data_IF_005604054356
#
_entry.id   IF_005604054356
#
_cell.length_a   1.000
_cell.length_b   1.000
_cell.length_c   1.000
_cell.angle_alpha   90.00
_cell.angle_beta   90.00
_cell.angle_gamma   90.00
#
_symmetry.space_group_name_H-M   'P 1'
#
loop_
_entity.id
_entity.type
_entity.pdbx_description
1 polymer ?
#
# COMPACT_ATOMS: atom_id res chain seq x y z
N UNK A 1 -23.26 68.83 -43.54
CA UNK A 1 -24.07 67.64 -44.18
C UNK A 1 -23.66 66.56 -43.64
N UNK A 2 -23.64 65.86 -41.87
CA UNK A 2 -25.03 65.75 -42.09
C UNK A 2 -25.41 64.24 -42.50
N UNK A 3 -25.23 63.74 -43.05
CA UNK A 3 -25.15 62.27 -44.37
C UNK A 3 -24.54 60.97 -43.12
N UNK A 4 -25.70 60.25 -43.09
CA UNK A 4 -25.47 59.08 -42.46
C UNK A 4 -25.29 58.02 -43.11
N UNK A 5 -23.75 57.40 -42.80
CA UNK A 5 -23.23 56.25 -43.37
C UNK A 5 -23.54 54.76 -42.86
N UNK A 6 -23.43 53.63 -43.33
CA UNK A 6 -23.73 52.37 -42.76
C UNK A 6 -22.66 51.60 -43.47
N UNK A 7 -22.08 51.07 -42.36
CA UNK A 7 -20.83 50.22 -42.53
C UNK A 7 -21.03 48.66 -42.48
N UNK A 8 -20.48 48.09 -43.03
CA UNK A 8 -20.25 46.64 -43.00
C UNK A 8 -19.07 46.03 -43.40
N UNK A 9 -19.25 44.77 -43.47
CA UNK A 9 -17.77 44.14 -44.34
C UNK A 9 -17.84 43.40 -45.40
N UNK A 10 -17.18 43.23 -46.11
CA UNK A 10 -17.16 42.60 -47.98
C UNK A 10 -16.82 40.87 -47.41
N UNK A 11 -18.12 40.48 -47.59
CA UNK A 11 -17.74 38.70 -47.42
C UNK A 11 -17.86 37.99 -45.96
N UNK A 12 -18.37 39.18 -45.01
CA UNK A 12 -18.66 39.25 -43.53
C UNK A 12 -17.78 39.37 -42.94
N UNK A 13 -17.39 38.95 -41.95
CA UNK A 13 -16.33 39.23 -40.38
C UNK A 13 -15.83 37.79 -39.98
N UNK A 14 -16.28 36.93 -40.36
CA UNK A 14 -15.36 34.91 -39.90
C UNK A 14 -13.74 35.66 -40.00
N UNK A 15 -13.04 35.36 -39.64
CA UNK A 15 -11.74 35.33 -39.99
C UNK A 15 -11.01 33.62 -39.44
N UNK A 16 -10.10 33.31 -39.69
CA UNK A 16 -9.59 32.23 -39.87
C UNK A 16 -9.22 32.00 -38.04
N UNK A 17 -8.86 33.31 -37.14
CA UNK A 17 -8.43 32.89 -35.92
C UNK A 17 -9.01 33.55 -34.44
N UNK A 18 -9.95 34.72 -35.91
CA UNK A 18 -10.85 35.44 -35.38
C UNK A 18 -12.20 36.30 -35.73
N UNK A 19 -13.03 37.08 -35.48
CA UNK A 19 -14.08 37.18 -36.00
C UNK A 19 -13.80 38.85 -35.58
N UNK A 20 -14.00 39.81 -37.05
CA UNK A 20 -14.24 41.60 -36.96
C UNK A 20 -15.68 41.61 -37.12
N UNK A 21 -16.10 42.47 -36.24
CA UNK A 21 -17.10 43.17 -36.75
C UNK A 21 -16.77 44.78 -36.50
N UNK A 22 -17.69 45.49 -36.93
CA UNK A 22 -18.24 46.85 -37.03
C UNK A 22 -19.45 47.06 -36.60
N UNK A 23 -19.19 48.27 -36.09
CA UNK A 23 -20.66 49.05 -35.85
C UNK A 23 -21.11 50.26 -36.34
N UNK A 24 -22.67 50.94 -36.19
CA UNK A 24 -23.29 51.76 -37.35
C UNK A 24 -22.08 53.18 -36.95
N UNK A 25 -20.93 53.64 -36.16
CA UNK A 25 -20.41 54.23 -35.84
C UNK A 25 -18.84 54.41 -37.04
N UNK A 26 -18.75 53.07 -37.38
CA UNK A 26 -17.40 52.27 -37.93
C UNK A 26 -16.36 52.19 -37.03
N UNK A 27 -16.82 52.31 -35.70
CA UNK A 27 -15.89 51.36 -34.83
C UNK A 27 -15.65 49.44 -35.40
N UNK A 28 -14.74 49.18 -35.34
CA UNK A 28 -14.48 47.53 -35.72
C UNK A 28 -14.09 47.14 -34.24
N UNK A 29 -14.18 45.74 -34.08
CA UNK A 29 -13.96 45.03 -33.29
C UNK A 29 -13.34 43.75 -33.24
N UNK A 30 -12.31 43.47 -33.17
CA UNK A 30 -11.58 42.26 -33.60
C UNK A 30 -11.97 41.32 -32.32
N UNK A 31 -12.10 39.73 -32.24
CA UNK A 31 -12.47 38.83 -30.98
C UNK A 31 -11.30 37.72 -31.27
N UNK A 32 -10.40 37.40 -31.15
CA UNK A 32 -9.34 36.32 -30.88
C UNK A 32 -10.22 35.39 -30.58
N UNK A 33 -10.66 34.70 -31.14
CA UNK A 33 -10.91 32.63 -30.45
C UNK A 33 -9.46 31.59 -30.14
N UNK A 34 -9.14 32.67 -29.05
CA UNK A 34 -7.66 32.06 -28.75
C UNK A 34 -7.86 30.52 -27.62
N UNK A 35 -9.26 30.12 -27.35
CA UNK A 35 -8.93 28.51 -27.63
C UNK A 35 -9.11 27.26 -28.89
N UNK A 36 -9.10 28.15 -29.88
CA UNK A 36 -9.08 27.10 -31.12
C UNK A 36 -7.70 26.53 -31.34
N UNK A 37 -7.77 25.60 -31.56
CA UNK A 37 -6.47 24.69 -31.88
C UNK A 37 -5.90 25.57 -32.91
N UNK A 38 -6.11 26.68 -33.54
CA UNK A 38 -5.36 26.60 -34.86
C UNK A 38 -4.48 27.81 -33.75
N UNK A 39 -5.40 28.71 -32.76
CA UNK A 39 -4.46 29.79 -32.44
C UNK A 39 -3.48 28.91 -31.30
N UNK A 40 -3.86 28.24 -30.73
CA UNK A 40 -3.07 27.35 -29.94
C UNK A 40 -1.74 26.88 -30.93
N UNK A 41 -2.03 26.64 -32.07
CA UNK A 41 -0.77 25.92 -32.56
C UNK A 41 0.22 27.23 -33.08
N UNK A 42 0.23 28.38 -32.51
CA UNK A 42 0.77 29.37 -33.35
C UNK A 42 2.03 29.61 -32.40
N UNK A 43 3.47 29.06 -32.62
CA UNK A 43 4.37 29.27 -31.95
C UNK A 43 4.82 30.68 -31.17
N UNK A 44 5.80 30.85 -30.49
CA UNK A 44 6.23 31.99 -30.03
C UNK A 44 6.38 32.55 -31.04
N UNK A 45 6.05 34.30 -31.32
CA UNK A 45 6.04 34.87 -32.32
C UNK A 45 5.99 34.68 -33.90
N UNK A 46 5.49 33.73 -34.00
CA UNK A 46 4.87 33.61 -35.09
C UNK A 46 3.93 34.29 -35.37
N UNK A 47 3.79 35.01 -36.64
CA UNK A 47 2.78 35.96 -37.48
C UNK A 47 1.75 35.51 -37.95
N UNK A 48 0.18 35.64 -38.28
CA UNK A 48 -0.32 35.72 -39.17
C UNK A 48 -1.25 36.44 -39.31
N UNK A 49 -1.22 36.86 -40.52
CA UNK A 49 -2.19 38.21 -41.11
C UNK A 49 -3.68 37.83 -41.42
N UNK A 50 -4.67 38.34 -41.21
CA UNK A 50 -6.19 38.58 -41.63
C UNK A 50 -6.41 39.50 -42.36
N UNK A 51 -6.83 39.48 -43.36
CA UNK A 51 -7.65 41.14 -44.21
C UNK A 51 -9.28 40.70 -44.31
N UNK A 52 -9.57 41.78 -43.71
CA UNK A 52 -11.51 42.54 -43.81
C UNK A 52 -11.22 43.61 -44.55
N UNK A 53 -12.25 43.65 -45.49
CA UNK A 53 -12.39 44.60 -46.36
C UNK A 53 -13.79 45.30 -45.39
N UNK A 54 -13.30 46.58 -45.22
CA UNK A 54 -14.39 47.23 -44.72
C UNK A 54 -15.40 48.66 -45.26
N UNK A 55 -16.51 48.56 -45.52
CA UNK A 55 -17.04 48.85 -46.84
C UNK A 55 -17.77 50.37 -45.92
N UNK A 56 -17.82 51.47 -46.35
CA UNK A 56 -18.93 52.50 -45.99
C UNK A 56 -19.42 52.69 -47.04
N UNK A 57 -20.52 53.22 -46.92
CA UNK A 57 -21.67 53.57 -47.77
C UNK A 57 -22.53 54.68 -47.43
N UNK A 58 -22.40 55.36 -48.18
CA UNK A 58 -23.67 57.02 -48.07
C UNK A 58 -24.97 56.24 -48.63
N UNK A 59 -26.34 57.49 -48.11
CA UNK A 59 -27.71 57.57 -48.10
C UNK A 59 -27.94 57.67 -49.45
N UNK A 60 -26.95 58.13 -50.39
CA UNK A 60 -27.32 57.47 -51.67
C UNK A 60 -26.57 56.67 -52.63
N UNK A 61 -26.30 55.84 -51.57
CA UNK A 61 -25.48 54.21 -52.10
C UNK A 61 -24.03 54.09 -52.85
N UNK A 62 -23.41 55.36 -52.70
CA UNK A 62 -22.09 55.48 -53.31
C UNK A 62 -21.06 54.75 -52.15
N UNK A 63 -20.51 53.83 -52.27
CA UNK A 63 -19.25 53.25 -51.35
C UNK A 63 -17.68 53.46 -51.64
N UNK A 64 -17.39 53.32 -50.51
CA UNK A 64 -15.47 53.60 -50.62
C UNK A 64 -15.25 52.05 -49.72
N UNK A 65 -14.62 51.88 -49.41
CA UNK A 65 -13.70 50.45 -49.16
C UNK A 65 -11.88 50.58 -48.07
N UNK A 66 -12.08 50.06 -47.40
CA UNK A 66 -10.45 50.26 -46.29
C UNK A 66 -10.39 49.03 -46.10
N UNK A 67 -8.79 48.45 -46.02
CA UNK A 67 -8.99 47.00 -45.64
C UNK A 67 -8.01 47.13 -44.07
N UNK A 68 -8.56 46.15 -43.93
CA UNK A 68 -7.90 46.20 -42.17
C UNK A 68 -7.38 44.91 -42.21
N UNK A 69 -6.14 45.42 -41.94
CA UNK A 69 -5.29 44.11 -41.52
C UNK A 69 -4.90 43.48 -39.88
N UNK A 70 -5.30 42.56 -39.79
CA UNK A 70 -5.42 41.87 -38.45
C UNK A 70 -4.23 41.06 -38.35
N UNK A 71 -3.11 41.40 -37.18
CA UNK A 71 -1.75 40.64 -37.78
C UNK A 71 -2.04 39.90 -35.98
N UNK A 72 -2.22 38.16 -36.20
CA UNK A 72 -2.57 37.67 -35.12
C UNK A 72 -0.73 37.00 -34.74
N UNK A 73 -0.73 37.07 -33.58
CA UNK A 73 1.12 36.67 -33.19
C UNK A 73 0.70 35.45 -31.90
N UNK A 74 1.45 34.34 -32.17
CA UNK A 74 1.39 33.45 -31.33
C UNK A 74 2.02 33.75 -30.08
N UNK A 75 1.98 33.28 -28.75
CA UNK A 75 2.55 33.07 -27.68
C UNK A 75 2.94 31.69 -27.44
N UNK A 76 3.97 31.85 -26.48
CA UNK A 76 4.36 30.01 -25.81
C UNK A 76 3.42 29.52 -25.39
N UNK A 77 3.33 28.07 -25.40
CA UNK A 77 2.20 27.54 -24.50
C UNK A 77 2.89 26.45 -23.55
N UNK A 78 3.03 26.41 -22.83
CA UNK A 78 3.47 25.80 -21.79
C UNK A 78 3.35 24.10 -21.80
N UNK A 79 4.09 23.31 -21.86
CA UNK A 79 4.17 21.67 -22.29
C UNK A 79 3.93 21.06 -21.07
N UNK A 80 2.47 20.17 -21.24
CA UNK A 80 2.20 19.40 -19.74
C UNK A 80 2.45 17.93 -20.20
N UNK A 81 2.81 17.40 -18.81
CA UNK A 81 2.81 15.70 -18.82
C UNK A 81 1.42 15.45 -18.58
N UNK A 82 1.73 13.70 -19.22
CA UNK A 82 0.82 12.87 -19.19
C UNK A 82 1.35 11.41 -18.70
N UNK A 83 0.42 10.31 -18.66
CA UNK A 83 1.03 9.33 -18.20
C UNK A 83 0.63 8.98 -17.02
N UNK A 84 1.73 7.55 -16.55
CA UNK A 84 0.93 7.05 -15.00
C UNK A 84 1.77 7.25 -13.94
N UNK A 85 2.91 7.61 -14.28
CA UNK A 85 3.88 8.35 -13.54
C UNK A 85 4.28 6.95 -12.47
N UNK A 86 3.83 6.07 -12.98
CA UNK A 86 4.23 4.63 -11.49
C UNK A 86 5.08 3.38 -12.89
N UNK A 87 5.80 3.18 -11.95
CA UNK A 87 6.73 1.75 -12.56
C UNK A 87 7.19 0.71 -11.76
N UNK A 88 6.81 -0.39 -11.98
CA UNK A 88 7.14 -1.55 -10.76
C UNK A 88 8.16 -2.27 -11.52
N UNK A 89 9.41 -2.98 -10.27
CA UNK A 89 9.98 -3.47 -10.61
C UNK A 89 10.11 -4.71 -9.44
N UNK A 90 11.33 -5.69 -9.64
CA UNK A 90 12.05 -6.68 -8.64
C UNK A 90 12.93 -5.67 -7.82
N UNK A 91 13.54 -5.40 -6.78
CA UNK A 91 14.69 -5.55 -6.38
C UNK A 91 16.01 -6.11 -6.98
N UNK A 92 17.04 -5.10 -7.38
CA UNK A 92 18.52 -5.53 -8.21
C UNK A 92 17.99 -5.57 -9.54
N UNK A 93 16.59 -5.09 -10.29
CA UNK A 93 16.55 -5.21 -11.45
C UNK A 93 16.51 -4.25 -12.42
N UNK A 94 16.43 -3.83 -13.42
CA UNK A 94 16.34 -2.56 -14.04
C UNK A 94 15.07 -2.90 -15.19
N UNK A 95 14.22 -1.31 -15.29
CA UNK A 95 13.50 -1.10 -15.87
C UNK A 95 13.02 -0.36 -16.67
N UNK A 96 13.11 -0.28 -17.94
CA UNK A 96 12.74 0.29 -18.97
C UNK A 96 11.12 1.62 -19.01
N UNK A 97 11.64 2.69 -19.11
CA UNK A 97 10.31 3.88 -19.13
C UNK A 97 9.79 3.46 -20.56
N UNK A 98 8.71 3.28 -20.47
CA UNK A 98 7.97 3.99 -21.78
C UNK A 98 6.76 5.09 -21.74
N UNK A 99 6.19 5.58 -22.94
CA UNK A 99 5.50 6.36 -23.28
C UNK A 99 3.91 6.30 -22.19
N UNK A 100 3.48 5.05 -21.60
CA UNK A 100 2.21 5.42 -20.67
C UNK A 100 3.05 5.58 -19.57
N UNK A 101 4.41 5.75 -18.93
CA UNK A 101 4.79 5.65 -17.68
C UNK A 101 5.06 7.28 -17.55
N UNK A 102 5.46 7.96 -18.95
CA UNK A 102 5.72 9.06 -18.86
C UNK A 102 5.30 9.28 -20.23
N UNK A 103 4.78 10.62 -20.17
CA UNK A 103 4.66 11.33 -21.81
C UNK A 103 4.12 13.16 -21.11
N UNK A 104 4.59 13.66 -22.63
CA UNK A 104 4.39 15.28 -22.95
C UNK A 104 3.41 15.65 -24.02
N UNK A 105 2.98 16.52 -23.82
CA UNK A 105 2.03 17.09 -24.81
C UNK A 105 2.30 18.68 -25.07
N UNK A 106 2.80 19.22 -26.18
CA UNK A 106 2.79 20.86 -26.26
C UNK A 106 1.55 21.21 -27.25
N UNK A 107 0.83 22.04 -26.95
CA UNK A 107 -0.18 22.84 -28.03
C UNK A 107 0.31 23.28 -29.37
N UNK A 108 1.53 24.07 -28.75
CA UNK A 108 2.42 25.12 -30.03
C UNK A 108 3.36 24.75 -30.88
N UNK A 109 3.78 23.65 -30.21
CA UNK A 109 5.12 23.05 -30.50
C UNK A 109 4.85 21.15 -31.27
N UNK A 110 5.51 20.82 -31.88
CA UNK A 110 5.52 19.52 -32.35
C UNK A 110 6.37 18.61 -31.08
N UNK A 111 5.18 17.56 -30.21
CA UNK A 111 5.55 16.82 -29.09
C UNK A 111 7.34 16.56 -29.24
N UNK A 112 8.10 16.10 -30.58
CA UNK A 112 9.00 15.90 -30.37
C UNK A 112 10.19 16.47 -29.72
N UNK A 113 10.11 18.24 -29.70
CA UNK A 113 10.48 19.19 -29.16
C UNK A 113 10.56 19.13 -27.34
N UNK A 114 9.69 18.84 -26.61
CA UNK A 114 9.68 18.83 -25.78
C UNK A 114 10.93 17.55 -24.76
N UNK A 115 11.56 18.43 -24.01
CA UNK A 115 12.79 17.95 -23.06
C UNK A 115 12.67 17.81 -21.56
N UNK A 116 12.68 16.50 -20.78
CA UNK A 116 12.67 16.24 -19.63
C UNK A 116 14.22 16.37 -18.78
N UNK A 117 14.00 17.14 -18.20
CA UNK A 117 15.29 17.78 -16.98
C UNK A 117 15.12 17.00 -15.51
N UNK A 118 15.81 15.66 -15.58
CA UNK A 118 16.06 15.56 -14.01
C UNK A 118 16.50 16.46 -13.11
N UNK A 119 15.38 16.77 -11.96
CA UNK A 119 15.33 17.58 -11.33
C UNK A 119 15.02 17.17 -9.82
N UNK A 120 14.97 15.48 -9.57
CA UNK A 120 15.37 15.12 -8.20
C UNK A 120 15.78 13.43 -8.78
N UNK A 121 17.25 13.27 -8.67
CA UNK A 121 17.53 11.92 -8.60
C UNK A 121 16.97 10.84 -7.57
N UNK A 122 16.77 9.90 -8.33
CA UNK A 122 16.65 8.27 -7.08
C UNK A 122 17.65 8.21 -6.10
N UNK A 123 17.14 7.66 -5.26
CA UNK A 123 18.15 7.78 -3.84
C UNK A 123 18.35 6.15 -3.97
N UNK A 124 17.96 4.98 -4.37
CA UNK A 124 18.00 3.50 -3.99
C UNK A 124 17.95 3.03 -5.32
N UNK A 125 18.64 4.00 -6.19
CA UNK A 125 18.95 3.54 -7.56
C UNK A 125 19.29 4.92 -8.72
N UNK A 126 19.31 4.37 -9.68
CA UNK A 126 19.94 5.52 -11.28
C UNK A 126 18.46 5.40 -12.48
N UNK A 127 18.36 6.38 -12.93
CA UNK A 127 18.01 6.90 -13.94
C UNK A 127 18.92 7.00 -14.86
N UNK A 128 18.80 5.95 -15.76
CA UNK A 128 19.97 6.31 -17.34
C UNK A 128 19.19 6.22 -18.99
N UNK A 129 20.02 6.86 -19.37
CA UNK A 129 19.61 7.10 -20.36
C UNK A 129 20.97 6.26 -21.64
N UNK A 130 20.56 5.28 -22.42
CA UNK A 130 20.70 4.22 -23.11
C UNK A 130 22.13 3.89 -22.23
N UNK A 131 21.53 3.58 -21.13
CA UNK A 131 22.72 3.15 -19.95
C UNK A 131 23.82 3.73 -19.27
N UNK A 132 23.49 5.02 -19.72
CA UNK A 132 24.85 6.25 -18.61
C UNK A 132 23.51 6.34 -17.68
N UNK A 133 24.51 6.34 -16.59
CA UNK A 133 23.48 7.33 -15.46
C UNK A 133 23.34 8.79 -15.55
N UNK A 134 21.90 9.15 -15.24
CA UNK A 134 21.58 10.79 -15.40
C UNK A 134 21.85 11.24 -14.33
N UNK A 135 22.73 12.44 -13.78
CA UNK A 135 22.74 13.30 -12.63
C UNK A 135 21.36 14.76 -12.61
N UNK A 136 21.43 15.17 -11.56
CA UNK A 136 20.37 16.27 -11.80
C UNK A 136 20.67 17.32 -12.58
N UNK A 137 19.71 18.16 -13.35
CA UNK A 137 19.93 18.58 -14.11
C UNK A 137 20.73 18.11 -16.09
N UNK A 138 20.35 17.13 -16.00
CA UNK A 138 20.92 16.58 -17.26
C UNK A 138 19.48 15.94 -18.10
N UNK A 139 19.18 16.05 -19.28
CA UNK A 139 18.13 16.01 -19.94
C UNK A 139 17.86 14.97 -20.79
N UNK A 140 16.78 14.52 -21.24
CA UNK A 140 16.48 13.24 -21.96
C UNK A 140 14.98 13.63 -22.91
N UNK A 141 14.84 12.88 -24.01
CA UNK A 141 13.70 13.30 -25.08
C UNK A 141 12.46 12.35 -25.03
N UNK A 142 11.41 12.52 -25.46
CA UNK A 142 10.43 11.75 -25.49
C UNK A 142 10.98 10.65 -26.78
N UNK A 143 12.02 11.09 -27.70
CA UNK A 143 12.51 10.13 -28.65
C UNK A 143 13.26 9.13 -27.92
N UNK A 144 14.32 9.43 -26.93
CA UNK A 144 14.87 8.71 -25.82
C UNK A 144 13.85 7.88 -25.01
N UNK A 145 12.83 7.51 -24.28
CA UNK A 145 11.94 7.28 -24.22
C UNK A 145 11.36 6.14 -25.48
N UNK A 146 10.89 6.54 -26.17
CA UNK A 146 10.02 5.90 -27.09
C UNK A 146 11.37 4.79 -27.60
N UNK A 147 12.58 5.22 -28.25
CA UNK A 147 13.69 4.21 -27.83
C UNK A 147 13.72 3.49 -27.53
N UNK A 148 13.48 3.23 -25.85
CA UNK A 148 13.60 2.46 -24.82
C UNK A 148 15.27 2.92 -24.16
N UNK A 149 15.85 4.05 -24.31
CA UNK A 149 17.13 4.15 -23.65
C UNK A 149 16.71 4.40 -22.51
N UNK A 150 15.62 4.93 -22.06
CA UNK A 150 15.49 5.37 -20.62
C UNK A 150 15.01 4.68 -19.44
N UNK A 151 15.92 3.92 -18.56
CA UNK A 151 15.33 2.92 -17.64
C UNK A 151 16.11 3.49 -16.21
N UNK A 152 15.26 2.26 -15.31
CA UNK A 152 15.65 2.69 -13.95
C UNK A 152 16.10 1.58 -13.75
N UNK A 153 17.54 1.60 -12.78
CA UNK A 153 18.26 0.85 -12.73
C UNK A 153 18.69 0.99 -11.11
N UNK A 154 17.98 -0.34 -10.24
CA UNK A 154 17.92 -0.37 -8.54
C UNK A 154 19.31 -0.78 -8.39
N UNK A 155 19.97 0.00 -7.72
CA UNK A 155 21.29 -0.19 -7.00
C UNK A 155 21.17 -1.26 -5.72
N UNK A 156 20.01 -0.99 -4.85
CA UNK A 156 19.89 -1.61 -4.23
C UNK A 156 19.43 -2.77 -3.88
N UNK A 157 19.75 -3.41 -2.80
CA UNK A 157 19.98 -5.07 -2.25
C UNK A 157 18.31 -5.58 -1.50
N UNK A 158 17.52 -4.47 -1.32
CA UNK A 158 16.40 -4.61 -0.51
C UNK A 158 15.36 -3.69 -1.12
N UNK A 159 13.99 -4.28 -1.41
CA UNK A 159 12.98 -4.17 -1.69
C UNK A 159 12.07 -2.49 -0.53
N UNK A 160 12.87 -1.26 -1.05
CA UNK A 160 12.29 0.25 -0.70
C UNK A 160 12.19 0.55 -1.80
N UNK A 161 10.40 1.01 -2.33
CA UNK A 161 10.27 1.78 -2.88
C UNK A 161 11.09 2.88 -3.02
N UNK A 162 11.26 3.97 -4.37
CA UNK A 162 12.15 4.74 -4.62
C UNK A 162 11.09 5.97 -6.05
N UNK A 163 11.79 7.13 -5.94
CA UNK A 163 11.26 8.04 -6.89
C UNK A 163 12.22 8.80 -7.60
N UNK A 164 12.08 9.26 -8.52
CA UNK A 164 12.54 10.88 -9.26
C UNK A 164 11.71 11.60 -9.44
N UNK A 165 12.11 13.29 -9.93
CA UNK A 165 11.53 14.29 -9.99
C UNK A 165 12.00 14.76 -11.55
N UNK A 166 11.20 15.01 -12.37
CA UNK A 166 11.63 15.64 -13.69
C UNK A 166 10.66 16.91 -13.74
N UNK A 167 11.46 17.78 -14.54
CA UNK A 167 10.48 19.05 -14.81
C UNK A 167 10.84 18.69 -16.70
N UNK A 168 10.13 19.75 -16.81
CA UNK A 168 9.63 19.53 -18.15
C UNK A 168 9.63 21.08 -18.94
N UNK A 169 10.22 21.18 -19.95
CA UNK A 169 10.50 22.46 -21.00
C UNK A 169 10.25 22.43 -22.45
N UNK A 170 9.92 23.36 -22.76
CA UNK A 170 9.88 22.84 -24.44
C UNK A 170 10.77 23.87 -25.37
N UNK A 171 11.17 24.26 -25.90
CA UNK A 171 12.30 24.80 -26.87
C UNK A 171 12.80 26.18 -26.37
N UNK A 172 11.41 26.61 -26.59
CA UNK A 172 11.60 28.43 -26.01
C UNK A 172 11.67 28.60 -24.37
N UNK A 173 11.89 27.31 -24.01
CA UNK A 173 12.26 27.69 -22.52
C UNK A 173 11.39 28.06 -21.55
N UNK A 174 9.71 28.16 -21.87
CA UNK A 174 8.85 27.73 -20.40
C UNK A 174 8.65 26.32 -19.79
N UNK A 175 8.46 26.40 -18.34
CA UNK A 175 8.37 25.46 -17.88
C UNK A 175 6.94 24.71 -18.04
N UNK A 176 6.83 23.56 -17.80
CA UNK A 176 5.76 22.37 -17.56
C UNK A 176 5.21 21.88 -16.33
N UNK A 177 6.27 22.67 -15.82
CA UNK A 177 5.90 22.40 -13.80
C UNK A 177 6.95 20.84 -13.75
N UNK A 178 7.14 20.08 -12.80
CA UNK A 178 7.19 19.17 -12.35
C UNK A 178 6.44 18.17 -12.25
N UNK A 179 6.92 16.68 -12.17
CA UNK A 179 6.39 15.18 -12.28
C UNK A 179 7.33 14.63 -11.42
N UNK A 180 6.64 13.59 -10.19
CA UNK A 180 7.21 12.72 -9.62
C UNK A 180 7.09 11.38 -10.37
N UNK A 181 7.99 10.54 -10.33
CA UNK A 181 7.78 9.22 -11.01
C UNK A 181 8.08 8.58 -9.75
N UNK A 182 6.84 7.95 -9.41
CA UNK A 182 7.20 6.66 -8.55
C UNK A 182 7.38 5.45 -8.53
N UNK A 183 8.92 5.01 -8.38
CA UNK A 183 9.08 3.20 -8.26
C UNK A 183 8.62 2.62 -7.68
N UNK A 184 8.01 1.36 -7.16
CA UNK A 184 7.33 0.67 -6.35
C UNK A 184 8.46 -0.93 -6.68
N UNK A 185 9.34 -0.98 -5.56
CA UNK A 185 9.98 -1.81 -5.81
C UNK A 185 9.41 -3.39 -4.80
N UNK A 186 9.83 -4.36 -5.41
CA UNK A 186 9.04 -5.66 -4.62
C UNK A 186 10.42 -6.51 -4.45
N UNK A 187 10.21 -7.24 -3.35
CA UNK A 187 11.59 -8.59 -2.82
C UNK A 187 11.14 -9.43 -4.02
N UNK A 188 12.01 -10.12 -4.35
CA UNK A 188 11.66 -11.55 -5.01
C UNK A 188 11.00 -12.46 -4.30
N UNK A 189 10.56 -13.24 -4.61
CA UNK A 189 9.96 -14.63 -4.31
C UNK A 189 10.60 -14.99 -3.43
N UNK A 190 10.60 -15.36 -2.05
CA UNK A 190 11.37 -16.44 -1.39
C UNK A 190 10.04 -17.15 -0.27
N UNK A 191 10.68 -18.46 -0.15
CA UNK A 191 9.41 -19.39 0.80
C UNK A 191 9.81 -19.02 1.88
N UNK A 192 8.35 -19.51 2.42
CA UNK A 192 8.78 -19.13 3.81
C UNK A 192 9.20 -19.79 4.68
N UNK A 193 9.21 -19.83 6.02
CA UNK A 193 9.98 -20.50 6.96
C UNK A 193 9.49 -20.56 8.20
N UNK A 194 9.66 -22.66 8.82
CA UNK A 194 8.82 -22.91 9.57
C UNK A 194 9.73 -23.04 10.83
N UNK A 195 9.26 -22.55 11.93
CA UNK A 195 10.04 -22.87 13.45
C UNK A 195 9.41 -23.40 14.34
N UNK A 196 9.64 -24.22 15.23
CA UNK A 196 9.25 -25.38 15.97
C UNK A 196 8.26 -24.54 16.98
N UNK A 197 7.25 -25.00 16.96
CA UNK A 197 5.87 -25.08 17.87
C UNK A 197 6.12 -26.09 19.34
N UNK A 198 5.75 -25.33 20.79
CA UNK A 198 5.70 -26.14 21.81
C UNK A 198 4.26 -25.80 22.15
N UNK A 199 3.89 -27.20 22.51
CA UNK A 199 2.44 -27.11 23.39
C UNK A 199 2.88 -28.27 24.69
N UNK A 200 2.35 -28.11 25.92
CA UNK A 200 2.07 -28.26 26.87
C UNK A 200 0.51 -28.87 27.34
N UNK A 201 -0.54 -30.03 27.62
CA UNK A 201 -1.43 -30.66 27.56
C UNK A 201 -2.03 -31.62 28.35
N UNK A 202 -2.87 -31.30 29.46
CA UNK A 202 -3.13 -32.72 30.24
C UNK A 202 -4.12 -33.57 29.50
N UNK A 203 -3.57 -34.72 30.15
CA UNK A 203 -4.35 -36.03 29.81
C UNK A 203 -5.77 -36.09 30.07
N UNK A 204 -6.57 -35.24 28.73
CA UNK A 204 -7.98 -35.08 29.39
C UNK A 204 -8.18 -33.81 28.43
N UNK A 205 -7.55 -32.95 27.94
CA UNK A 205 -8.42 -31.75 27.44
C UNK A 205 -7.61 -31.99 25.76
N UNK A 206 -7.63 -30.70 25.02
CA UNK A 206 -7.73 -30.98 23.65
C UNK A 206 -6.80 -29.32 23.36
N UNK A 207 -6.27 -29.42 22.64
CA UNK A 207 -4.91 -27.67 22.53
C UNK A 207 -5.71 -27.59 20.75
N UNK A 208 -5.77 -26.49 20.81
CA UNK A 208 -5.93 -25.69 19.19
C UNK A 208 -4.64 -25.32 19.04
N UNK A 209 -4.18 -25.08 17.76
CA UNK A 209 -2.53 -24.68 17.64
C UNK A 209 -2.81 -24.04 16.09
N UNK A 210 -2.51 -22.70 16.07
CA UNK A 210 -2.20 -22.13 15.39
C UNK A 210 -0.78 -22.56 14.88
N UNK A 211 -0.55 -22.91 13.42
CA UNK A 211 1.21 -23.74 13.73
C UNK A 211 1.38 -22.54 12.63
N UNK A 212 0.89 -21.56 12.10
CA UNK A 212 1.83 -19.80 11.43
C UNK A 212 1.98 -19.28 12.52
N UNK A 213 1.37 -19.28 13.83
CA UNK A 213 2.01 -17.93 14.27
C UNK A 213 3.18 -17.72 14.85
N UNK A 214 4.10 -18.43 14.72
CA UNK A 214 5.83 -18.33 15.24
C UNK A 214 6.67 -18.49 13.42
N UNK A 215 5.71 -18.44 12.83
CA UNK A 215 6.03 -18.65 11.35
C UNK A 215 6.44 -17.40 10.53
N UNK A 216 7.64 -17.53 9.84
CA UNK A 216 8.39 -16.39 8.71
C UNK A 216 8.01 -16.25 7.43
N UNK A 217 7.84 -15.50 6.48
CA UNK A 217 7.39 -15.46 5.31
C UNK A 217 8.49 -13.98 4.98
N UNK A 218 9.82 -14.01 4.24
CA UNK A 218 10.70 -12.96 3.63
C UNK A 218 9.88 -11.73 3.22
N UNK A 219 8.74 -12.28 1.93
CA UNK A 219 8.06 -11.13 1.54
C UNK A 219 6.55 -10.75 2.40
N UNK A 220 6.41 -11.39 3.27
CA UNK A 220 5.43 -10.64 4.24
C UNK A 220 4.28 -11.53 3.62
N UNK A 221 4.21 -12.40 3.00
CA UNK A 221 3.05 -13.51 2.10
C UNK A 221 2.38 -13.76 3.14
N UNK A 222 1.44 -13.96 3.24
CA UNK A 222 0.04 -14.94 3.99
C UNK A 222 0.24 -16.14 4.14
N UNK A 223 0.94 -17.07 5.27
CA UNK A 223 1.08 -18.07 5.34
C UNK A 223 0.13 -19.37 5.17
N UNK A 224 0.08 -20.74 4.99
CA UNK A 224 -1.13 -21.44 4.95
C UNK A 224 -0.18 -23.12 5.38
N UNK A 225 -0.72 -23.62 6.30
CA UNK A 225 -0.27 -25.22 6.26
C UNK A 225 -1.35 -26.16 5.36
N UNK A 226 -0.61 -26.90 4.69
CA UNK A 226 -0.70 -27.65 3.39
C UNK A 226 -0.44 -29.06 4.01
N UNK A 227 0.19 -30.03 5.05
CA UNK A 227 0.49 -31.02 4.97
C UNK A 227 1.00 -31.11 6.41
N UNK A 228 0.03 -32.28 7.18
CA UNK A 228 0.78 -32.66 8.14
C UNK A 228 1.20 -34.28 8.54
N UNK A 229 2.25 -34.49 9.19
CA UNK A 229 1.72 -36.50 9.71
C UNK A 229 0.99 -36.58 10.80
N UNK A 230 0.96 -37.84 11.02
CA UNK A 230 0.31 -38.31 12.47
C UNK A 230 1.50 -37.79 13.14
N UNK A 231 0.85 -37.33 14.79
CA UNK A 231 1.76 -37.80 15.84
C UNK A 231 1.44 -39.44 16.88
N UNK A 232 2.40 -40.12 17.20
CA UNK A 232 2.46 -41.42 17.79
C UNK A 232 1.35 -41.87 19.06
N UNK A 233 1.02 -40.67 19.24
CA UNK A 233 0.01 -40.93 20.93
C UNK A 233 -1.06 -39.82 21.18
N UNK A 234 -1.77 -39.85 19.77
CA UNK A 234 -3.11 -38.66 20.13
C UNK A 234 -3.46 -38.52 18.83
N UNK A 235 -5.15 -38.02 18.27
CA UNK A 235 -5.21 -38.28 17.65
C UNK A 235 -4.94 -36.66 17.28
N UNK A 236 -4.81 -36.46 15.71
CA UNK A 236 -4.32 -34.89 15.21
C UNK A 236 -5.72 -34.24 14.18
N UNK A 237 -6.27 -33.30 14.47
CA UNK A 237 -7.41 -32.81 13.47
C UNK A 237 -7.78 -31.81 13.18
N UNK A 238 -8.18 -31.61 12.24
CA UNK A 238 -7.91 -29.82 11.64
C UNK A 238 -9.60 -29.13 11.75
N UNK A 239 -9.62 -28.01 12.10
CA UNK A 239 -10.95 -27.02 12.30
C UNK A 239 -10.98 -26.63 11.64
N UNK A 240 -11.90 -27.01 9.82
CA UNK A 240 -12.05 -26.30 8.88
C UNK A 240 -13.28 -24.75 8.78
N UNK A 241 -13.44 -24.59 10.08
CA UNK A 241 -14.60 -23.08 10.16
C UNK A 241 -13.19 -21.86 10.65
N UNK A 242 -12.52 -22.48 11.73
CA UNK A 242 -11.43 -21.65 12.38
C UNK A 242 -10.11 -22.34 12.15
N UNK A 243 -9.77 -22.69 10.37
CA UNK A 243 -8.85 -22.84 10.03
C UNK A 243 -6.83 -23.10 10.62
N UNK A 244 -7.66 -23.78 12.41
CA UNK A 244 -6.50 -23.89 12.86
C UNK A 244 -6.42 -25.87 13.02
N UNK A 245 -5.05 -26.48 13.44
CA UNK A 245 -5.29 -27.54 13.86
C UNK A 245 -5.80 -28.17 15.23
N UNK A 246 -6.10 -29.13 15.79
CA UNK A 246 -6.41 -29.38 17.30
C UNK A 246 -5.68 -31.07 17.54
N UNK A 247 -5.50 -31.11 18.73
CA UNK A 247 -4.70 -32.08 19.50
C UNK A 247 -5.25 -32.69 20.46
N UNK A 248 -5.83 -33.97 20.17
CA UNK A 248 -6.20 -35.18 21.61
C UNK A 248 -5.67 -35.73 21.84
N UNK A 249 -4.80 -36.47 23.08
CA UNK A 249 -4.06 -36.90 23.69
C UNK A 249 -4.74 -38.42 23.47
N UNK A 250 -4.02 -39.50 23.37
CA UNK A 250 -4.46 -40.94 23.56
C UNK A 250 -4.80 -41.00 24.95
N UNK A 251 -5.94 -41.24 25.54
CA UNK A 251 -6.68 -41.94 27.18
C UNK A 251 -5.67 -42.55 27.58
N UNK A 252 -5.09 -41.68 28.60
CA UNK A 252 -4.21 -42.32 29.15
C UNK A 252 -2.29 -42.30 29.51
N UNK A 253 -2.15 -41.52 28.10
CA UNK A 253 -0.55 -41.25 27.56
C UNK A 253 -0.18 -40.14 28.91
N UNK A 254 0.98 -40.53 29.02
CA UNK A 254 1.51 -38.99 29.31
C UNK A 254 3.33 -39.45 28.84
N UNK A 255 3.74 -37.54 28.49
CA UNK A 255 5.18 -37.94 28.14
C UNK A 255 4.86 -36.92 26.92
N UNK A 256 6.13 -37.22 25.63
CA UNK A 256 6.20 -36.50 24.76
C UNK A 256 5.35 -37.20 23.52
N UNK A 257 5.13 -36.76 22.72
CA UNK A 257 4.51 -36.10 21.04
C UNK A 257 5.35 -35.25 20.36
N UNK A 258 4.77 -35.73 18.92
CA UNK A 258 5.28 -34.81 17.98
C UNK A 258 4.35 -35.11 16.61
N UNK A 259 4.89 -34.23 15.84
CA UNK A 259 4.21 -34.52 13.98
C UNK A 259 5.01 -33.22 13.85
N UNK A 260 4.81 -33.34 12.16
CA UNK A 260 5.54 -32.11 11.59
C UNK A 260 4.28 -31.24 10.67
N UNK A 261 4.87 -30.34 10.25
CA UNK A 261 3.66 -29.44 9.75
C UNK A 261 4.47 -29.36 8.26
N UNK A 262 3.85 -28.63 7.07
CA UNK A 262 4.15 -28.00 6.14
C UNK A 262 3.60 -26.51 5.87
N UNK A 263 4.00 -25.73 5.59
CA UNK A 263 3.86 -24.55 4.87
C UNK A 263 3.53 -23.69 4.07
N UNK A 264 2.83 -23.40 3.53
CA UNK A 264 3.02 -22.19 1.81
C UNK A 264 2.90 -21.04 2.12
N UNK A 265 3.45 -20.32 0.89
CA UNK A 265 3.45 -18.42 0.68
C UNK A 265 2.11 -18.66 -0.28
N UNK A 266 2.15 -19.55 -1.09
CA UNK A 266 1.48 -19.72 -2.19
C UNK A 266 2.12 -19.37 -3.73
N UNK A 267 3.25 -18.44 -3.28
CA UNK A 267 3.96 -18.05 -4.20
C UNK A 267 5.37 -18.58 -4.83
N UNK A 268 6.43 -18.98 -3.84
CA UNK A 268 7.60 -19.29 -4.09
C UNK A 268 8.30 -20.73 -3.43
N UNK A 269 7.11 -21.58 -2.38
CA UNK A 269 7.73 -22.94 -2.15
C UNK A 269 7.23 -23.28 -0.48
N UNK A 270 7.77 -23.87 0.01
CA UNK A 270 7.78 -24.48 1.17
C UNK A 270 8.70 -24.94 2.12
N UNK A 271 8.12 -24.69 3.77
CA UNK A 271 8.61 -25.01 4.82
C UNK A 271 7.82 -26.03 5.71
N UNK A 272 8.63 -26.85 6.40
CA UNK A 272 8.29 -27.99 7.21
C UNK A 272 8.93 -28.04 8.76
N UNK A 273 7.91 -27.38 9.47
CA UNK A 273 8.24 -27.10 11.13
C UNK A 273 8.05 -28.35 11.66
N UNK A 274 8.13 -28.80 12.97
CA UNK A 274 8.32 -29.49 14.09
C UNK A 274 6.92 -28.70 15.54
N UNK A 275 5.74 -29.90 15.42
CA UNK A 275 5.15 -29.78 16.41
C UNK A 275 5.41 -30.63 17.87
N UNK A 276 5.93 -30.38 18.88
CA UNK A 276 6.78 -30.71 19.97
C UNK A 276 5.66 -30.57 21.28
N UNK A 277 4.71 -31.43 21.69
CA UNK A 277 3.79 -31.96 22.50
C UNK A 277 4.68 -32.41 23.90
N UNK A 278 4.43 -31.83 25.08
CA UNK A 278 4.24 -32.36 26.40
C UNK A 278 2.70 -32.96 27.13
N UNK A 279 2.92 -34.07 27.12
CA UNK A 279 1.17 -34.23 27.41
C UNK A 279 1.50 -34.80 29.03
N UNK A 280 1.04 -33.91 29.80
CA UNK A 280 0.88 -34.19 31.13
C UNK A 280 -0.51 -35.67 31.91
N UNK A 281 -0.32 -35.20 33.50
CA UNK A 281 -1.47 -36.12 33.97
C UNK A 281 -2.46 -35.03 34.21
N UNK A 282 -3.85 -35.19 34.69
CA UNK A 282 -5.03 -34.55 34.49
C UNK A 282 -5.00 -34.12 36.18
N UNK A 283 -5.25 -32.41 36.05
CA UNK A 283 -4.87 -32.04 37.51
C UNK A 283 -3.66 -32.24 38.03
N UNK A 284 -2.43 -31.94 37.05
CA UNK A 284 -0.88 -31.76 37.01
C UNK A 284 -0.53 -30.46 37.06
N UNK A 285 0.61 -29.84 37.61
CA UNK A 285 1.36 -28.80 37.68
C UNK A 285 1.83 -28.81 35.77
N UNK A 286 1.34 -27.75 34.86
CA UNK A 286 1.97 -27.56 33.86
C UNK A 286 3.09 -26.51 33.90
N UNK A 287 3.98 -27.09 33.35
CA UNK A 287 5.22 -26.27 33.88
C UNK A 287 6.24 -26.34 32.25
N UNK A 288 6.27 -24.67 31.82
CA UNK A 288 6.56 -24.46 30.77
C UNK A 288 8.48 -24.57 31.23
N UNK A 289 9.16 -25.41 29.69
CA UNK A 289 10.45 -25.53 29.78
C UNK A 289 11.14 -24.54 28.97
N UNK A 290 10.72 -24.08 27.79
CA UNK A 290 11.25 -23.34 26.81
C UNK A 290 10.82 -21.48 26.77
N UNK A 291 10.55 -21.19 25.40
CA UNK A 291 10.17 -19.85 24.93
C UNK A 291 8.71 -19.90 24.03
N UNK A 292 7.94 -19.36 24.43
CA UNK A 292 6.89 -18.86 23.99
C UNK A 292 5.80 -20.46 23.70
N UNK A 293 5.86 -20.60 24.86
CA UNK A 293 4.88 -21.99 24.89
C UNK A 293 3.47 -21.51 25.10
N UNK A 294 2.63 -22.59 24.25
CA UNK A 294 1.12 -22.49 24.52
C UNK A 294 0.88 -23.91 25.43
N UNK A 295 0.17 -23.33 26.72
CA UNK A 295 -0.62 -24.37 27.60
C UNK A 295 -1.66 -24.79 27.93
N UNK A 296 -2.17 -25.77 27.61
CA UNK A 296 -3.76 -25.85 27.93
C UNK A 296 -4.06 -26.90 29.05
N UNK A 297 -4.90 -26.42 30.03
CA UNK A 297 -5.35 -27.18 31.25
C UNK A 297 -6.78 -27.62 30.83
N UNK A 298 -7.11 -28.78 31.90
CA UNK A 298 -8.12 -29.92 31.47
C UNK A 298 -9.50 -29.19 32.27
N UNK A 299 -10.29 -29.89 32.48
CA UNK A 299 -11.44 -30.29 33.10
C UNK A 299 -11.41 -29.54 34.85
N UNK A 300 -10.31 -29.78 35.18
CA UNK A 300 -9.58 -29.91 36.61
C UNK A 300 -8.71 -29.10 37.08
N UNK A 301 -9.28 -28.24 38.19
CA UNK A 301 -7.89 -27.62 38.71
C UNK A 301 -6.89 -27.51 38.16
N UNK A 302 -5.80 -26.90 37.36
CA UNK A 302 -4.42 -27.05 36.86
C UNK A 302 -3.34 -25.68 37.84
N UNK A 303 -2.36 -26.40 37.93
CA UNK A 303 -1.27 -25.50 38.17
C UNK A 303 -0.42 -24.74 37.48
N UNK A 304 -0.79 -23.67 36.46
CA UNK A 304 0.25 -23.36 35.32
C UNK A 304 1.35 -22.92 36.13
N UNK A 305 2.64 -22.69 35.03
CA UNK A 305 3.51 -21.30 34.98
C UNK A 305 4.44 -21.70 33.67
N UNK A 306 4.49 -20.38 32.90
CA UNK A 306 5.28 -20.24 31.79
C UNK A 306 6.68 -20.71 32.07
N UNK A 307 6.97 -20.76 30.83
CA UNK A 307 8.28 -20.42 29.82
C UNK A 307 9.16 -19.60 30.59
N UNK A 308 10.05 -19.28 29.30
CA UNK A 308 10.15 -17.83 29.47
C UNK A 308 10.18 -17.26 28.24
N UNK A 309 9.49 -16.00 27.82
CA UNK A 309 9.33 -15.10 26.74
C UNK A 309 7.82 -15.30 26.73
N UNK A 310 6.80 -15.05 25.77
CA UNK A 310 5.91 -14.72 25.65
C UNK A 310 5.37 -15.98 25.53
N UNK A 311 4.65 -16.82 26.47
CA UNK A 311 3.32 -17.71 26.90
C UNK A 311 1.74 -17.60 26.80
N UNK A 312 1.44 -18.41 25.86
CA UNK A 312 -0.23 -18.59 25.90
C UNK A 312 -0.43 -19.58 26.78
N UNK A 313 -1.84 -19.10 27.90
CA UNK A 313 -2.82 -19.78 28.25
C UNK A 313 -3.75 -19.71 28.20
N UNK A 314 -3.93 -21.27 27.88
CA UNK A 314 -5.77 -21.84 26.73
C UNK A 314 -6.77 -22.18 27.75
N UNK A 315 -7.74 -21.62 28.30
CA UNK A 315 -8.92 -21.96 28.56
C UNK A 315 -10.54 -21.91 27.49
N UNK A 316 -11.05 -23.63 28.20
CA UNK A 316 -12.37 -23.48 27.59
C UNK A 316 -13.71 -23.45 29.26
N UNK A 317 -14.54 -23.53 28.34
CA UNK A 317 -16.18 -23.85 29.39
C UNK A 317 -16.03 -25.11 30.16
N UNK A 318 -15.78 -25.34 31.12
CA UNK A 318 -15.63 -26.44 31.81
C UNK A 318 -14.46 -26.82 32.34
N UNK A 319 -13.46 -25.71 31.66
CA UNK A 319 -11.43 -26.36 32.62
C UNK A 319 -11.74 -26.08 34.09
N UNK A 320 -12.62 -25.81 34.71
CA UNK A 320 -12.51 -25.61 36.41
C UNK A 320 -11.81 -24.54 36.58
N UNK A 321 -11.41 -23.99 38.01
CA UNK A 321 -10.75 -23.22 39.17
C UNK A 321 -8.87 -23.23 39.05
N UNK A 322 -8.41 -22.33 37.94
CA UNK A 322 -7.28 -22.70 37.44
C UNK A 322 -6.08 -21.68 38.17
N UNK A 323 -4.77 -21.89 37.84
CA UNK A 323 -3.80 -20.67 38.97
C UNK A 323 -2.61 -20.95 37.84
N UNK A 324 -2.20 -19.49 37.61
CA UNK A 324 -0.79 -19.33 37.15
C UNK A 324 0.16 -18.40 37.78
N UNK A 325 0.92 -18.92 37.69
CA UNK A 325 2.24 -18.66 38.93
C UNK A 325 3.24 -17.76 38.13
N UNK A 326 3.56 -17.62 36.71
CA UNK A 326 4.40 -17.01 35.78
C UNK A 326 3.65 -16.17 34.93
N UNK A 327 3.12 -15.32 35.10
CA UNK A 327 2.23 -14.39 33.68
C UNK A 327 3.12 -12.98 34.17
N UNK A 328 3.73 -12.48 32.99
CA UNK A 328 4.12 -11.36 32.88
C UNK A 328 2.93 -9.95 32.28
N UNK A 329 2.30 -9.33 32.93
CA UNK A 329 1.67 -8.55 32.76
C UNK A 329 1.52 -7.28 31.87
N UNK A 330 1.01 -6.38 31.06
CA UNK A 330 1.82 -5.50 30.42
C UNK A 330 1.43 -4.90 29.00
N UNK A 331 2.36 -3.96 28.62
CA UNK A 331 2.03 -3.72 27.17
C UNK A 331 3.50 -4.21 26.52
N UNK A 332 2.99 -5.20 25.23
CA UNK A 332 4.14 -5.44 24.53
C UNK A 332 4.19 -6.66 24.46
N UNK A 333 5.17 -7.63 24.33
CA UNK A 333 5.60 -8.83 24.26
C UNK A 333 5.47 -9.61 25.91
N UNK A 334 4.27 -10.16 26.41
CA UNK A 334 3.88 -10.05 27.85
C UNK A 334 3.38 -11.92 27.22
N UNK A 335 2.78 -12.41 28.64
CA UNK A 335 2.31 -13.53 28.49
C UNK A 335 0.93 -12.87 27.83
N UNK A 336 0.21 -14.17 27.59
CA UNK A 336 -1.60 -13.90 26.91
C UNK A 336 -2.21 -14.92 27.72
N UNK A 337 -3.21 -14.60 28.04
CA UNK A 337 -4.30 -15.77 28.25
C UNK A 337 -5.60 -15.65 27.25
N UNK A 338 -5.66 -16.50 25.97
CA UNK A 338 -6.68 -17.33 25.83
C UNK A 338 -7.93 -17.39 25.98
N UNK A 339 -9.13 -16.21 26.72
CA UNK A 339 -10.67 -16.90 26.62
C UNK A 339 -11.40 -16.62 25.84
N UNK A 340 -11.45 -16.22 24.86
CA UNK A 340 -12.07 -16.13 23.81
C UNK A 340 -13.36 -16.49 23.58
N UNK A 341 -13.65 -18.00 24.24
CA UNK A 341 -15.29 -18.97 24.20
C UNK A 341 -15.81 -18.43 25.07
N UNK A 342 -15.47 -17.41 25.80
CA UNK A 342 -15.89 -17.24 27.18
C UNK A 342 -17.11 -15.64 27.01
N UNK A 343 -16.73 -15.13 26.16
CA UNK A 343 -17.67 -14.16 25.35
C UNK A 343 -17.64 -12.91 26.39
N UNK A 344 -16.38 -12.51 26.63
CA UNK A 344 -15.65 -11.34 26.35
C UNK A 344 -15.34 -10.30 25.42
N UNK A 345 -15.71 -9.20 25.34
CA UNK A 345 -15.85 -8.17 23.44
C UNK A 345 -14.67 -7.22 24.24
N UNK A 346 -14.24 -6.90 25.67
CA UNK A 346 -13.31 -5.81 25.74
C UNK A 346 -12.72 -5.84 27.03
N UNK A 347 -11.65 -5.13 26.75
CA UNK A 347 -11.00 -5.40 28.66
C UNK A 347 -11.89 -4.70 29.76
N UNK A 348 -12.77 -3.63 29.47
CA UNK A 348 -13.93 -3.07 30.25
C UNK A 348 -14.84 -4.75 31.08
N UNK A 349 -15.52 -5.44 29.86
CA UNK A 349 -15.99 -6.36 30.06
C UNK A 349 -15.36 -7.32 31.06
N UNK A 350 -13.88 -7.72 30.94
CA UNK A 350 -12.76 -8.54 31.40
C UNK A 350 -12.90 -7.69 32.83
N UNK A 351 -12.61 -6.77 33.00
CA UNK A 351 -11.83 -5.91 34.50
C UNK A 351 -13.20 -5.86 35.17
N UNK A 352 -14.68 -6.31 34.78
CA UNK A 352 -15.69 -6.18 35.23
C UNK A 352 -15.59 -7.47 35.95
N UNK A 353 -15.13 -8.55 35.58
CA UNK A 353 -14.98 -10.05 36.39
C UNK A 353 -14.05 -9.91 37.01
N UNK A 354 -13.29 -9.23 36.87
CA UNK A 354 -11.89 -9.69 38.07
C UNK A 354 -11.73 -8.91 38.85
N UNK A 355 -11.87 -9.48 40.02
CA UNK A 355 -11.13 -9.39 41.67
C UNK A 355 -9.80 -9.19 42.30
N UNK A 356 -9.00 -8.47 42.72
CA UNK A 356 -7.76 -8.30 43.51
C UNK A 356 -7.86 -8.93 44.71
N UNK A 357 -7.49 -9.93 45.15
CA UNK A 357 -7.12 -10.65 46.24
C UNK A 357 -5.84 -10.32 46.52
N UNK A 358 -5.04 -9.56 46.58
CA UNK A 358 -3.94 -8.96 47.27
C UNK A 358 -2.52 -8.47 45.89
N UNK A 359 -2.40 -9.94 46.13
CA UNK A 359 -1.08 -9.49 45.23
C UNK A 359 -1.21 -10.25 43.46
N UNK A 360 -2.56 -11.11 44.47
CA UNK A 360 -3.49 -11.90 42.99
C UNK A 360 -4.16 -11.82 42.44
N UNK A 361 -4.51 -11.51 41.40
CA UNK A 361 -5.80 -11.48 40.44
C UNK A 361 -6.70 -12.48 40.53
N UNK A 362 -7.97 -12.66 40.24
CA UNK A 362 -8.33 -13.64 39.84
C UNK A 362 -9.83 -13.22 39.25
N UNK A 363 -9.59 -13.82 37.74
CA UNK A 363 -10.55 -13.46 36.94
C UNK A 363 -11.48 -14.40 36.69
N UNK A 364 -12.77 -14.14 36.96
CA UNK A 364 -14.42 -15.13 36.75
C UNK A 364 -14.35 -15.00 35.38
N UNK A 365 -14.44 -16.71 35.13
CA UNK A 365 -15.18 -16.65 33.57
C UNK A 365 -15.98 -17.03 33.30
N UNK A 366 -16.87 -17.63 34.06
CA UNK A 366 -18.08 -18.01 34.12
C UNK A 366 -18.65 -18.46 35.72
N UNK A 367 -19.87 -19.28 35.88
CA UNK A 367 -20.24 -19.56 37.24
C UNK A 367 -19.53 -20.59 38.07
N UNK A 368 -18.99 -21.42 37.01
CA UNK A 368 -17.92 -22.50 37.60
C UNK A 368 -16.59 -22.34 37.29
N UNK A 369 -16.16 -21.74 36.33
CA UNK A 369 -14.54 -21.22 36.02
C UNK A 369 -14.11 -20.11 36.34
N UNK A 370 -12.81 -20.04 36.75
CA UNK A 370 -11.72 -19.06 37.22
C UNK A 370 -10.74 -19.14 36.86
N UNK A 371 -9.96 -18.03 36.60
CA UNK A 371 -8.72 -18.14 36.57
C UNK A 371 -7.50 -17.00 37.57
N UNK A 372 -6.86 -17.72 38.42
CA UNK A 372 -5.81 -17.17 39.62
C UNK A 372 -4.44 -16.64 39.28
N UNK A 373 -4.34 -15.42 38.46
CA UNK A 373 -2.44 -14.84 38.13
C UNK A 373 -2.10 -14.81 39.55
N UNK A 374 -1.43 -15.56 39.98
CA UNK A 374 -0.65 -15.00 41.18
C UNK A 374 0.90 -13.96 41.01
N UNK A 375 0.66 -12.86 42.01
CA UNK A 375 1.96 -12.15 41.88
C UNK A 375 1.30 -10.88 40.97
N UNK A 376 0.51 -10.67 40.22
CA UNK A 376 -0.35 -9.81 38.90
C UNK A 376 -1.03 -8.89 39.53
N UNK A 377 -1.70 -8.04 39.83
CA UNK A 377 -2.36 -6.83 40.27
C UNK A 377 -3.12 -6.77 38.74
N UNK A 378 -4.43 -6.08 38.76
CA UNK A 378 -5.35 -6.12 38.12
C UNK A 378 -5.31 -4.91 37.31
N UNK A 379 -4.18 -3.80 38.08
CA UNK A 379 -4.08 -2.77 37.45
C UNK A 379 -3.02 -2.52 36.39
N UNK A 380 -2.19 -3.70 36.16
CA UNK A 380 -1.27 -4.23 35.53
C UNK A 380 -1.61 -5.11 34.24
N UNK A 381 -2.63 -5.34 33.96
CA UNK A 381 -3.08 -6.08 33.34
C UNK A 381 -4.02 -4.87 32.17
N UNK A 382 -3.27 -5.14 30.84
CA UNK A 382 -3.95 -4.47 29.55
C UNK A 382 -4.43 -5.54 28.46
N UNK A 383 -4.93 -4.95 27.14
CA UNK A 383 -5.93 -5.54 26.52
C UNK A 383 -4.45 -6.12 25.53
N UNK A 384 -3.47 -5.88 25.70
CA UNK A 384 -2.34 -6.94 24.49
C UNK A 384 -1.80 -8.26 26.02
N UNK A 385 -2.53 -8.41 26.93
CA UNK A 385 -2.61 -9.58 27.99
C UNK A 385 -3.53 -10.61 27.48
N UNK A 386 -4.61 -10.23 26.23
CA UNK A 386 -5.92 -11.32 26.27
C UNK A 386 -6.02 -11.77 24.81
N UNK A 387 -6.19 -12.93 24.54
CA UNK A 387 -6.90 -12.86 23.36
C UNK A 387 -8.79 -13.09 23.70
N UNK A 388 -9.61 -12.02 23.47
CA UNK A 388 -11.11 -12.13 23.29
C UNK A 388 -11.62 -12.31 22.74
#
# INVERSE_FOLDING_TARGET
>A
NGATATWSLAGGGAGTYGDLSVDANGTWTYVLRNGDANVQALAAGETQNELFTVVVTDEHGATDTQDVTVTVTGTNDAPTFGGDHQVSLIQGGLVGLNTLDLTAIDPDDVNTNVTFVLNGAPTGGSLTNGGVALSNGQSFTLADIINGDIAYDHAGATAVDDSFVVELFDDDLATGGTATINIDVASPPAPPSAFPDVYIVSNGANVFMDLTANDTDPNDDPLSPIASTNPANGFLGFNVIEETYFYIPDVGVVGSDSFTYTITDGNSGFDTGTVLISVLTDGDALIGTASDEILQGSSLDDNMSGGGGDDLFQFKDGDGDDTITDFTAGVGSDDRLDISEFGFTDLADLLAATNDAGADTVITLDADDSVTLIGVQKADLHEDDFLL
#
